data_IF_447770150987
#
_entry.id   IF_447770150987
#
_cell.length_a   1.000
_cell.length_b   1.000
_cell.length_c   1.000
_cell.angle_alpha   90.00
_cell.angle_beta   90.00
_cell.angle_gamma   90.00
#
_symmetry.space_group_name_H-M   'P 1'
#
loop_
_entity.id
_entity.type
_entity.pdbx_description
1 polymer ?
#
# COMPACT_ATOMS: atom_id res chain seq x y z
N UNK A 1 21.52 16.80 28.55
CA UNK A 1 20.44 15.59 28.01
C UNK A 1 20.72 15.19 26.50
N UNK A 2 20.86 13.70 26.25
CA UNK A 2 21.33 13.44 24.38
C UNK A 2 20.22 13.33 23.77
N UNK A 3 19.83 13.93 22.50
CA UNK A 3 18.94 13.60 21.80
C UNK A 3 18.40 12.58 21.62
N UNK A 4 17.12 11.95 21.59
CA UNK A 4 16.12 10.51 22.05
C UNK A 4 17.32 9.42 20.72
N UNK A 5 16.71 7.97 21.07
CA UNK A 5 17.35 7.49 20.06
C UNK A 5 16.47 7.08 19.08
N UNK A 6 16.20 6.11 18.25
CA UNK A 6 15.95 5.81 17.01
C UNK A 6 14.65 5.27 17.78
N UNK A 7 14.69 4.05 18.77
CA UNK A 7 14.19 3.26 19.49
C UNK A 7 12.97 3.98 20.07
N UNK A 8 13.58 4.91 21.18
CA UNK A 8 12.36 5.96 21.89
C UNK A 8 11.69 6.27 21.07
N UNK A 9 11.91 7.07 19.96
CA UNK A 9 10.77 7.47 19.40
C UNK A 9 9.76 6.81 18.38
N UNK A 10 10.25 5.69 17.65
CA UNK A 10 9.47 4.54 17.32
C UNK A 10 8.42 3.97 18.33
N UNK A 11 9.82 3.93 19.82
CA UNK A 11 7.70 3.87 20.68
C UNK A 11 7.12 4.46 20.90
N UNK A 12 7.57 5.83 21.24
CA UNK A 12 6.51 6.99 21.35
C UNK A 12 5.30 7.33 20.23
N UNK A 13 5.59 6.70 18.90
CA UNK A 13 4.84 6.68 17.74
C UNK A 13 4.15 5.81 17.86
N UNK A 14 5.07 4.47 18.39
CA UNK A 14 3.70 3.10 18.34
C UNK A 14 2.72 2.97 19.05
N UNK A 15 3.25 3.42 20.62
CA UNK A 15 2.37 3.65 21.35
C UNK A 15 1.15 4.42 21.18
N UNK A 16 1.18 5.77 20.76
CA UNK A 16 0.22 6.40 20.64
C UNK A 16 -0.63 6.20 19.55
N UNK A 17 -0.20 6.08 18.58
CA UNK A 17 -0.91 5.42 17.35
C UNK A 17 -1.80 3.99 17.64
N UNK A 18 -1.15 3.61 18.00
CA UNK A 18 -1.49 2.00 18.31
C UNK A 18 -3.03 2.48 19.10
N UNK A 19 -2.65 2.78 20.27
CA UNK A 19 -3.49 3.51 20.85
C UNK A 19 -4.69 3.77 20.60
N UNK A 20 -4.91 5.04 19.97
CA UNK A 20 -5.90 6.08 19.03
C UNK A 20 -6.58 5.50 18.18
N UNK A 21 -5.93 4.63 17.24
CA UNK A 21 -6.85 3.42 16.03
C UNK A 21 -7.69 2.55 16.65
N UNK A 22 -6.62 2.21 17.89
CA UNK A 22 -7.50 0.54 19.18
C UNK A 22 -8.68 1.61 19.70
N UNK A 23 -9.43 3.05 19.80
CA UNK A 23 -10.08 4.00 20.12
C UNK A 23 -9.60 3.56 21.94
N UNK A 24 -8.18 3.42 22.61
CA UNK A 24 -7.59 3.32 24.29
C UNK A 24 -7.31 4.69 24.23
N UNK A 25 -6.78 5.70 23.63
CA UNK A 25 -6.46 6.42 23.92
C UNK A 25 -7.38 7.66 24.45
N UNK A 26 -7.04 8.50 26.04
CA UNK A 26 -8.15 9.30 25.91
C UNK A 26 -8.42 10.87 25.26
N UNK A 27 -9.62 11.83 25.54
CA UNK A 27 -9.63 12.54 24.45
C UNK A 27 -8.43 13.55 24.36
N UNK A 28 -8.16 13.92 22.97
CA UNK A 28 -6.52 15.14 22.93
C UNK A 28 -7.59 16.28 22.68
N UNK A 29 -6.35 17.18 23.64
CA UNK A 29 -7.15 18.64 23.95
C UNK A 29 -6.41 19.14 22.48
N UNK A 30 -6.88 20.43 22.07
CA UNK A 30 -6.88 21.24 21.11
C UNK A 30 -5.69 21.84 21.07
N UNK A 31 -4.39 22.27 20.38
CA UNK A 31 -3.05 22.51 20.58
C UNK A 31 -3.81 23.87 20.71
N UNK A 32 -2.50 24.84 20.63
CA UNK A 32 -2.45 26.37 20.66
C UNK A 32 -3.16 26.91 19.79
N UNK A 33 -3.81 28.25 19.54
CA UNK A 33 -4.35 28.53 18.46
C UNK A 33 -3.50 29.11 17.38
N UNK A 34 -2.73 29.49 17.58
CA UNK A 34 -1.42 30.04 16.91
C UNK A 34 -0.86 28.75 15.87
N UNK A 35 -0.62 27.41 16.27
CA UNK A 35 0.04 26.16 15.48
C UNK A 35 -1.43 25.19 14.97
N UNK A 36 -2.29 25.66 15.29
CA UNK A 36 -3.77 24.38 14.52
C UNK A 36 -3.65 24.79 13.36
N UNK A 37 -4.03 26.01 12.90
CA UNK A 37 -4.26 26.21 11.71
C UNK A 37 -3.31 25.41 10.65
N UNK A 38 -2.09 25.39 11.29
CA UNK A 38 -0.95 24.72 10.25
C UNK A 38 -0.82 23.43 10.47
N UNK A 39 -1.51 22.86 11.39
CA UNK A 39 -1.42 21.13 11.37
C UNK A 39 -2.39 20.91 10.82
N UNK A 40 -3.66 21.24 10.80
CA UNK A 40 -4.85 21.05 10.28
C UNK A 40 -4.68 21.39 8.55
N UNK A 41 -3.71 21.96 7.99
CA UNK A 41 -2.91 22.26 7.00
C UNK A 41 -2.90 20.80 6.69
N UNK A 42 -1.78 20.51 7.23
CA UNK A 42 -1.12 19.26 7.40
C UNK A 42 -2.02 17.95 6.71
N UNK A 43 -3.15 18.11 8.04
CA UNK A 43 -3.72 16.60 7.61
C UNK A 43 -4.83 17.07 6.86
N UNK A 44 -5.50 17.84 6.39
CA UNK A 44 -6.21 17.73 5.16
C UNK A 44 -5.52 18.01 3.46
N UNK A 45 -4.37 18.26 3.49
CA UNK A 45 -3.87 17.89 2.08
C UNK A 45 -2.84 16.63 2.35
N UNK A 46 -2.63 15.70 0.94
CA UNK A 46 -2.25 14.21 0.76
C UNK A 46 -1.00 14.69 0.88
N UNK A 47 -0.34 15.88 1.46
CA UNK A 47 0.97 15.67 1.60
C UNK A 47 1.82 14.88 2.12
N UNK A 48 1.80 13.62 2.57
CA UNK A 48 1.86 12.88 3.47
C UNK A 48 3.10 12.89 4.03
N UNK A 49 4.80 12.97 3.16
CA UNK A 49 5.23 13.28 3.22
C UNK A 49 6.09 14.37 4.69
N UNK A 50 5.74 15.83 4.00
CA UNK A 50 5.47 16.55 5.24
C UNK A 50 5.09 16.49 6.57
N UNK A 51 3.69 15.78 6.10
CA UNK A 51 2.66 15.52 7.62
C UNK A 51 3.45 14.70 8.70
N UNK A 52 3.72 13.88 7.68
CA UNK A 52 4.79 12.37 8.68
C UNK A 52 5.75 12.54 9.03
N UNK A 53 6.72 13.35 8.61
CA UNK A 53 8.13 14.23 8.82
C UNK A 53 7.44 15.31 9.77
N UNK A 54 6.82 15.94 9.82
CA UNK A 54 6.73 16.58 10.86
C UNK A 54 5.57 16.01 12.51
N UNK A 55 5.18 15.05 11.91
CA UNK A 55 4.81 13.82 13.29
C UNK A 55 5.65 13.18 13.84
N UNK A 56 7.11 12.85 13.10
CA UNK A 56 7.86 12.40 13.78
C UNK A 56 8.93 13.10 14.27
N UNK A 57 8.82 14.41 14.23
CA UNK A 57 9.76 15.66 14.83
C UNK A 57 9.33 16.25 16.04
N UNK A 58 7.84 16.15 15.93
CA UNK A 58 7.21 16.53 17.41
C UNK A 58 7.31 15.44 18.57
N UNK A 59 7.28 13.83 17.88
CA UNK A 59 7.33 12.88 18.52
C UNK A 59 8.99 13.00 19.13
N UNK A 60 10.27 13.11 18.67
CA UNK A 60 10.95 13.27 18.87
C UNK A 60 11.49 14.71 20.03
N UNK A 61 10.86 15.70 20.09
CA UNK A 61 10.60 16.66 20.77
C UNK A 61 10.04 16.09 22.31
N UNK A 62 8.71 15.52 21.99
CA UNK A 62 8.18 15.19 23.52
C UNK A 62 9.25 14.36 23.98
N UNK A 63 9.77 13.06 23.27
CA UNK A 63 10.35 12.18 23.29
C UNK A 63 12.37 12.82 24.76
N UNK A 64 12.37 14.06 23.96
CA UNK A 64 13.47 14.61 24.32
C UNK A 64 13.38 15.15 25.88
N UNK A 65 12.19 15.99 25.93
CA UNK A 65 11.39 16.00 27.19
C UNK A 65 11.92 17.88 27.33
N UNK A 66 12.45 18.41 26.44
CA UNK A 66 12.95 20.01 26.25
C UNK A 66 12.70 20.45 24.82
N UNK A 67 12.78 21.62 24.71
CA UNK A 67 12.68 22.36 23.25
C UNK A 67 13.80 22.28 22.49
N UNK A 68 13.59 21.95 21.07
CA UNK A 68 14.61 21.88 20.13
C UNK A 68 14.97 22.79 19.41
N UNK A 69 15.78 23.97 18.99
CA UNK A 69 16.46 24.49 18.70
C UNK A 69 16.37 23.71 17.15
N UNK A 70 15.14 24.00 16.25
CA UNK A 70 15.67 23.20 14.92
C UNK A 70 15.98 23.91 13.96
N UNK A 71 16.89 25.77 14.10
CA UNK A 71 17.05 26.42 13.09
C UNK A 71 18.62 25.82 13.18
N UNK A 72 19.35 25.53 14.40
CA UNK A 72 20.18 24.77 14.57
C UNK A 72 20.38 23.15 14.38
N UNK A 73 19.65 22.52 14.66
CA UNK A 73 19.32 21.15 14.11
C UNK A 73 19.82 20.98 13.00
N UNK A 74 20.91 19.77 12.85
CA UNK A 74 21.04 19.18 11.38
C UNK A 74 19.96 17.97 11.19
N UNK A 75 20.52 17.31 10.28
CA UNK A 75 19.55 16.09 9.89
C UNK A 75 20.03 14.81 11.05
N UNK A 76 18.90 14.32 12.01
CA UNK A 76 19.38 13.72 12.50
C UNK A 76 19.04 11.89 12.35
N UNK A 77 19.94 11.46 12.10
CA UNK A 77 19.76 10.07 11.56
C UNK A 77 18.78 8.55 12.33
N UNK A 78 18.88 9.08 14.08
CA UNK A 78 17.45 8.45 14.64
C UNK A 78 16.02 8.92 14.05
N UNK A 79 15.95 10.14 13.78
CA UNK A 79 14.61 10.60 13.54
C UNK A 79 14.33 10.26 12.49
N UNK A 80 15.15 10.51 11.40
CA UNK A 80 14.69 9.59 9.87
C UNK A 80 14.59 8.31 10.02
N UNK A 81 15.43 7.72 10.63
CA UNK A 81 15.15 6.16 10.61
C UNK A 81 13.76 5.34 11.44
N UNK A 82 13.41 6.51 12.35
CA UNK A 82 11.66 6.59 12.82
C UNK A 82 10.93 6.95 12.18
N UNK A 83 10.85 8.25 11.01
CA UNK A 83 10.37 8.68 10.18
C UNK A 83 9.95 6.94 8.97
N UNK A 84 11.41 6.71 8.52
CA UNK A 84 11.08 5.63 7.49
C UNK A 84 10.55 4.35 8.21
N UNK A 85 10.34 3.63 9.32
CA UNK A 85 9.40 2.68 9.89
C UNK A 85 8.18 3.42 10.21
N UNK A 86 8.02 4.62 10.41
CA UNK A 86 7.03 4.61 10.48
C UNK A 86 5.77 4.65 9.19
N UNK A 87 6.30 4.98 8.06
CA UNK A 87 5.97 4.53 6.70
C UNK A 87 5.73 3.39 5.96
N UNK A 88 7.10 2.56 6.14
CA UNK A 88 7.42 1.64 5.76
C UNK A 88 6.74 -0.11 6.80
N UNK A 89 6.60 0.17 7.99
CA UNK A 89 6.08 -0.72 9.01
C UNK A 89 4.74 -0.45 9.66
N UNK A 90 4.52 0.46 10.43
CA UNK A 90 3.53 1.28 11.08
C UNK A 90 2.18 1.19 10.66
N UNK A 91 2.60 2.20 9.61
CA UNK A 91 0.95 2.34 8.64
C UNK A 91 0.73 1.58 8.12
N UNK A 92 1.65 0.45 7.40
CA UNK A 92 0.92 -0.54 6.55
C UNK A 92 0.14 -1.05 8.03
N UNK A 93 0.46 -2.07 8.92
CA UNK A 93 0.26 -2.52 10.15
C UNK A 93 -1.28 -1.74 10.26
N UNK A 94 -0.78 -0.58 10.52
CA UNK A 94 -2.59 0.20 10.89
C UNK A 94 -3.51 0.85 10.07
N UNK A 95 -3.44 0.22 8.98
CA UNK A 95 -3.79 0.65 7.40
C UNK A 95 -3.97 2.11 7.43
N UNK A 96 -3.10 2.95 7.56
CA UNK A 96 -2.71 4.53 7.82
C UNK A 96 -2.47 4.87 5.96
N UNK A 97 -2.70 5.67 5.45
CA UNK A 97 -2.25 6.13 4.71
C UNK A 97 -1.27 7.44 4.54
N UNK A 98 0.30 6.82 4.29
CA UNK A 98 1.31 7.51 4.41
C UNK A 98 2.46 7.58 3.55
N UNK A 99 3.73 8.39 3.90
CA UNK A 99 4.69 8.14 3.38
C UNK A 99 5.73 7.63 3.57
N UNK A 100 6.25 6.63 2.78
CA UNK A 100 7.38 5.84 3.00
C UNK A 100 8.81 6.01 3.70
N UNK A 101 8.40 7.40 3.35
CA UNK A 101 9.77 7.98 4.00
C UNK A 101 9.69 9.37 3.90
N UNK A 102 9.66 10.19 5.27
CA UNK A 102 9.23 11.36 5.21
C UNK A 102 10.23 11.90 5.24
N UNK A 103 11.58 12.16 5.84
CA UNK A 103 12.25 12.50 6.04
C UNK A 103 13.49 11.86 5.42
N UNK A 104 13.35 12.81 4.20
CA UNK A 104 14.50 12.14 3.32
C UNK A 104 16.21 12.34 3.57
N UNK A 105 16.86 11.49 2.61
CA UNK A 105 17.82 11.77 2.75
C UNK A 105 18.99 12.99 1.72
N UNK A 106 18.11 13.36 1.07
CA UNK A 106 19.17 14.42 0.48
C UNK A 106 18.90 15.94 1.46
N UNK A 107 18.51 16.02 2.20
CA UNK A 107 18.23 17.39 3.22
C UNK A 107 19.38 17.31 3.99
N UNK A 108 20.09 18.26 3.82
CA UNK A 108 21.34 18.50 4.89
C UNK A 108 21.00 18.90 6.27
N UNK A 109 19.70 18.97 6.74
CA UNK A 109 19.53 19.45 8.09
C UNK A 109 18.03 19.80 7.99
N UNK A 110 17.50 19.96 9.36
CA UNK A 110 15.86 20.18 9.43
C UNK A 110 15.80 22.08 8.89
N UNK A 111 16.78 22.76 9.62
CA UNK A 111 17.15 24.24 8.95
C UNK A 111 16.62 24.26 7.58
N UNK A 112 17.34 23.52 6.91
CA UNK A 112 17.22 23.59 5.25
C UNK A 112 15.54 23.25 4.33
N UNK A 113 15.46 22.46 5.90
CA UNK A 113 13.77 21.97 5.40
C UNK A 113 12.89 23.16 5.51
N UNK A 114 13.24 24.31 6.73
CA UNK A 114 12.19 25.37 6.96
C UNK A 114 12.31 26.32 6.03
N UNK A 115 13.65 26.76 5.31
CA UNK A 115 14.23 27.67 4.54
C UNK A 115 13.51 27.30 2.99
N UNK A 116 13.74 25.98 2.51
CA UNK A 116 13.19 25.97 1.27
C UNK A 116 11.75 25.68 0.88
N UNK A 117 11.23 24.49 1.08
CA UNK A 117 9.77 23.32 0.55
C UNK A 117 8.65 24.00 1.32
N UNK A 118 8.11 24.15 2.60
CA UNK A 118 7.02 23.99 3.16
C UNK A 118 6.86 25.36 4.05
N UNK A 119 5.66 26.57 3.72
CA UNK A 119 5.76 27.50 4.36
C UNK A 119 4.71 26.83 6.07
N UNK A 120 3.88 25.75 5.54
CA UNK A 120 2.95 25.17 6.97
C UNK A 120 4.41 24.62 7.80
N UNK A 121 5.40 24.10 7.53
CA UNK A 121 6.32 23.43 7.83
C UNK A 121 6.99 24.35 8.75
N UNK A 122 7.46 25.31 8.18
CA UNK A 122 8.38 26.46 8.59
C UNK A 122 7.28 27.17 10.16
N UNK A 123 6.37 27.31 9.90
CA UNK A 123 5.49 27.83 10.75
C UNK A 123 5.20 27.11 12.34
N UNK A 124 5.41 25.87 11.72
CA UNK A 124 4.99 24.92 12.62
C UNK A 124 6.56 25.24 13.86
N UNK A 125 7.49 24.63 13.06
CA UNK A 125 9.09 24.67 13.55
C UNK A 125 9.05 25.91 14.05
N UNK A 126 8.84 27.18 13.64
CA UNK A 126 9.96 28.37 14.58
C UNK A 126 8.66 28.51 15.95
N UNK A 127 7.31 28.09 15.66
CA UNK A 127 6.24 28.59 16.84
C UNK A 127 6.95 27.12 17.92
N UNK A 128 7.25 26.21 17.28
CA UNK A 128 7.98 24.98 18.37
C UNK A 128 9.08 25.41 19.22
N UNK A 129 10.13 26.16 17.96
CA UNK A 129 11.41 26.57 18.86
C UNK A 129 10.98 27.93 19.40
N UNK A 130 9.95 28.63 19.81
CA UNK A 130 9.85 29.61 20.34
C UNK A 130 9.84 29.03 22.10
N UNK A 131 10.72 29.74 22.71
CA UNK A 131 10.47 29.88 24.55
C UNK A 131 9.68 30.20 24.85
N UNK A 132 8.64 29.41 25.82
CA UNK A 132 7.09 30.14 26.31
C UNK A 132 7.02 29.31 27.52
N UNK A 133 6.08 29.68 28.22
CA UNK A 133 5.84 29.29 29.80
C UNK A 133 5.93 27.69 29.88
N UNK A 134 4.98 26.81 29.12
CA UNK A 134 4.06 25.91 28.85
C UNK A 134 5.11 24.71 28.41
N UNK A 135 6.08 25.54 27.85
CA UNK A 135 7.12 24.77 27.49
C UNK A 135 7.15 23.47 26.38
N UNK A 136 7.37 21.84 26.80
CA UNK A 136 6.96 21.12 26.39
C UNK A 136 5.66 20.80 26.09
N UNK A 137 4.29 20.95 27.19
CA UNK A 137 3.17 20.68 27.16
C UNK A 137 2.76 20.55 26.52
N UNK A 138 2.71 22.05 25.50
CA UNK A 138 2.57 22.50 23.85
C UNK A 138 2.35 21.73 22.82
N UNK A 139 4.04 21.11 23.23
CA UNK A 139 4.72 20.40 21.51
C UNK A 139 3.44 18.97 22.00
N UNK A 140 3.37 18.57 23.44
CA UNK A 140 2.55 17.53 22.68
C UNK A 140 1.53 17.30 22.91
N UNK A 141 0.77 18.51 22.75
CA UNK A 141 -0.47 18.85 22.21
C UNK A 141 -0.65 18.64 20.69
N UNK A 142 0.41 19.41 20.23
CA UNK A 142 0.63 19.56 18.77
C UNK A 142 0.66 18.20 18.83
N UNK A 143 1.59 17.43 18.96
CA UNK A 143 1.56 15.80 18.68
C UNK A 143 0.74 15.21 18.65
N UNK A 144 0.24 14.92 20.02
CA UNK A 144 -1.33 14.36 19.87
C UNK A 144 -2.50 14.95 19.07
N UNK A 145 -2.65 15.58 18.63
CA UNK A 145 -3.65 16.35 17.94
C UNK A 145 -3.58 15.73 16.16
N UNK A 146 -2.12 15.64 15.89
CA UNK A 146 -1.50 15.30 14.74
C UNK A 146 -1.62 14.11 14.51
N UNK A 147 -1.25 13.19 15.51
CA UNK A 147 -1.05 11.95 15.90
C UNK A 147 -2.56 11.47 15.72
N UNK A 148 -3.74 11.79 16.15
CA UNK A 148 -5.04 12.03 16.51
C UNK A 148 -5.48 12.10 14.90
N UNK A 149 -5.48 13.39 14.17
CA UNK A 149 -5.80 13.25 12.60
C UNK A 149 -5.22 12.11 11.95
N UNK A 150 -4.20 11.89 11.86
CA UNK A 150 -3.57 10.94 11.39
C UNK A 150 -4.15 9.69 11.37
N UNK A 151 -4.24 8.96 13.09
CA UNK A 151 -5.02 7.39 13.40
C UNK A 151 -6.38 8.12 13.01
N UNK A 152 -7.17 8.51 12.73
CA UNK A 152 -8.38 9.10 12.27
C UNK A 152 -8.72 8.43 10.87
N UNK A 153 -7.45 8.19 10.06
CA UNK A 153 -7.31 8.12 8.63
C UNK A 153 -7.27 6.34 8.58
N UNK A 154 -7.67 5.67 9.60
CA UNK A 154 -6.90 4.17 9.85
C UNK A 154 -8.31 3.61 9.05
N UNK A 155 -7.87 2.63 7.81
CA UNK A 155 -9.32 1.85 7.25
C UNK A 155 -9.10 0.50 8.42
N UNK A 156 -10.65 0.82 8.69
CA UNK A 156 -11.26 -0.10 9.66
C UNK A 156 -11.49 -1.72 8.70
N UNK A 157 -10.03 -2.15 8.48
CA UNK A 157 -10.19 -3.50 7.90
C UNK A 157 -10.02 -4.77 8.84
N UNK A 158 -11.17 -5.97 8.43
CA UNK A 158 -11.18 -6.91 8.84
C UNK A 158 -9.32 -7.50 8.73
N UNK A 159 -8.37 -8.72 9.82
CA UNK A 159 -7.77 -8.87 9.68
C UNK A 159 -7.75 -10.48 9.16
N UNK A 160 -7.10 -10.51 8.30
CA UNK A 160 -6.91 -12.08 7.90
C UNK A 160 -7.06 -13.13 8.74
N UNK A 161 -7.79 -14.04 8.29
CA UNK A 161 -7.96 -14.84 9.42
C UNK A 161 -7.21 -16.24 9.41
N UNK A 162 -7.21 -16.81 10.52
CA UNK A 162 -5.87 -18.35 10.28
C UNK A 162 -6.65 -19.45 9.07
N UNK A 163 -6.24 -19.35 8.15
CA UNK A 163 -6.42 -20.42 7.24
C UNK A 163 -5.99 -21.78 7.78
N UNK A 164 -6.66 -22.91 7.68
CA UNK A 164 -6.72 -24.33 7.85
C UNK A 164 -6.48 -24.62 6.41
N UNK A 165 -5.17 -24.73 6.23
CA UNK A 165 -4.47 -25.58 5.30
C UNK A 165 -4.80 -27.09 4.87
N UNK A 166 -5.18 -27.32 5.65
CA UNK A 166 -6.27 -29.19 4.99
C UNK A 166 -7.16 -28.79 4.12
N UNK A 167 -7.84 -27.72 4.45
CA UNK A 167 -9.01 -27.18 3.99
C UNK A 167 -9.16 -26.95 2.34
N UNK A 168 -7.52 -26.18 2.08
CA UNK A 168 -7.43 -25.68 1.22
C UNK A 168 -6.72 -26.26 -0.13
N UNK A 169 -8.04 -27.46 -0.53
CA UNK A 169 -8.07 -28.23 -1.59
C UNK A 169 -8.25 -27.16 -2.94
N UNK A 170 -8.39 -27.39 -4.01
CA UNK A 170 -8.29 -27.35 -5.36
C UNK A 170 -10.05 -26.55 -5.62
N UNK A 171 -10.78 -28.14 -4.93
CA UNK A 171 -12.37 -27.50 -5.55
C UNK A 171 -12.56 -26.22 -4.42
N UNK A 172 -12.05 -26.39 -3.69
CA UNK A 172 -12.61 -25.36 -2.21
C UNK A 172 -12.25 -24.24 -2.40
N UNK A 173 -10.75 -23.80 -2.88
CA UNK A 173 -10.53 -22.28 -3.08
C UNK A 173 -10.87 -21.99 -4.49
N UNK A 174 -10.98 -22.88 -5.06
CA UNK A 174 -11.49 -22.89 -7.00
C UNK A 174 -12.98 -21.85 -6.40
N UNK A 175 -13.73 -22.77 -5.93
CA UNK A 175 -15.27 -22.03 -5.34
C UNK A 175 -15.14 -20.83 -4.74
N UNK A 176 -15.02 -20.44 -4.02
CA UNK A 176 -14.04 -19.39 -3.41
C UNK A 176 -13.90 -18.40 -4.35
N UNK A 177 -12.77 -18.11 -5.29
CA UNK A 177 -12.08 -17.32 -6.10
C UNK A 177 -13.27 -17.45 -7.34
N UNK A 178 -13.52 -18.27 -7.97
CA UNK A 178 -14.81 -18.36 -8.93
C UNK A 178 -16.36 -17.28 -8.68
N UNK A 179 -16.53 -17.48 -7.39
CA UNK A 179 -17.71 -16.88 -7.04
C UNK A 179 -17.42 -15.20 -6.60
N UNK A 180 -15.70 -14.93 -6.18
CA UNK A 180 -15.12 -13.60 -6.38
C UNK A 180 -15.24 -13.14 -7.48
N UNK A 181 -14.92 -13.73 -8.52
CA UNK A 181 -14.52 -13.10 -9.85
C UNK A 181 -16.23 -13.11 -10.13
N UNK A 182 -17.66 -13.54 -10.40
CA UNK A 182 -18.76 -13.10 -10.16
C UNK A 182 -19.24 -12.12 -9.63
N UNK A 183 -18.58 -11.46 -8.86
CA UNK A 183 -19.05 -10.34 -8.09
C UNK A 183 -18.48 -9.00 -8.81
N UNK A 184 -18.99 -7.86 -8.66
CA UNK A 184 -18.83 -6.29 -9.48
C UNK A 184 -17.58 -6.05 -8.50
N UNK A 185 -16.10 -6.02 -8.79
CA UNK A 185 -14.98 -5.13 -8.34
C UNK A 185 -14.35 -4.26 -9.12
N UNK A 186 -15.18 -3.95 -10.30
CA UNK A 186 -14.28 -2.66 -11.09
C UNK A 186 -13.03 -3.13 -11.60
N UNK A 187 -12.71 -4.64 -11.53
CA UNK A 187 -11.70 -4.91 -12.04
C UNK A 187 -10.55 -5.47 -11.10
N UNK A 188 -10.85 -5.08 -9.75
CA UNK A 188 -9.79 -5.60 -8.62
C UNK A 188 -9.92 -7.03 -8.47
N UNK A 189 -11.14 -7.65 -8.76
CA UNK A 189 -10.88 -9.23 -8.61
C UNK A 189 -9.86 -9.97 -9.57
N UNK A 190 -10.72 -9.21 -10.76
CA UNK A 190 -9.77 -10.01 -11.76
C UNK A 190 -8.08 -9.97 -11.52
N UNK A 191 -7.39 -8.45 -11.55
CA UNK A 191 -6.00 -8.12 -11.30
C UNK A 191 -5.70 -8.94 -10.37
N UNK A 192 -6.11 -8.39 -9.40
CA UNK A 192 -5.83 -9.29 -8.09
C UNK A 192 -5.38 -10.91 -7.63
N UNK A 193 -6.09 -11.54 -8.05
CA UNK A 193 -6.66 -12.95 -7.80
C UNK A 193 -5.44 -13.42 -9.07
N UNK A 194 -5.38 -13.19 -10.39
CA UNK A 194 -4.34 -13.27 -11.23
C UNK A 194 -3.11 -13.23 -10.60
N UNK A 195 -3.01 -11.85 -10.12
CA UNK A 195 -1.62 -11.23 -10.04
C UNK A 195 -0.98 -12.56 -8.90
N UNK A 196 -1.92 -12.63 -7.26
CA UNK A 196 -1.90 -13.36 -6.50
C UNK A 196 -1.25 -14.88 -6.50
N UNK A 197 -1.96 -15.54 -7.54
CA UNK A 197 -1.95 -16.93 -8.17
C UNK A 197 -0.50 -17.11 -9.21
N UNK A 198 -0.07 -15.75 -9.98
CA UNK A 198 0.94 -15.78 -10.29
C UNK A 198 1.97 -15.85 -9.45
N UNK A 199 2.04 -14.98 -8.50
CA UNK A 199 3.25 -14.95 -7.68
C UNK A 199 3.39 -16.31 -6.44
N UNK A 200 2.28 -16.53 -6.04
CA UNK A 200 2.29 -17.73 -5.99
C UNK A 200 2.90 -19.25 -6.58
N UNK A 201 2.83 -19.17 -7.78
CA UNK A 201 3.44 -20.01 -8.91
C UNK A 201 4.39 -19.96 -9.42
N UNK A 202 5.19 -18.82 -9.28
CA UNK A 202 6.68 -18.28 -8.99
C UNK A 202 7.19 -19.11 -8.34
N UNK A 203 6.57 -18.88 -6.63
CA UNK A 203 7.12 -19.19 -5.56
C UNK A 203 7.30 -20.42 -5.69
N UNK A 204 6.07 -21.50 -5.75
CA UNK A 204 6.31 -22.94 -5.91
C UNK A 204 7.37 -22.97 -6.70
N UNK A 205 7.69 -22.60 -8.00
CA UNK A 205 8.72 -23.18 -8.82
C UNK A 205 10.00 -22.67 -8.28
N UNK A 206 10.28 -22.08 -7.39
CA UNK A 206 11.92 -21.42 -6.77
C UNK A 206 12.36 -20.09 -8.33
N UNK A 207 11.43 -19.66 -8.69
CA UNK A 207 11.61 -18.79 -9.45
C UNK A 207 12.28 -17.60 -9.22
N UNK A 208 13.50 -16.28 -9.58
CA UNK A 208 13.90 -15.41 -8.37
C UNK A 208 13.10 -14.32 -9.08
N UNK A 209 12.03 -14.61 -10.37
CA UNK A 209 11.30 -13.59 -10.68
C UNK A 209 10.37 -12.77 -9.78
N UNK A 210 9.91 -11.29 -9.74
CA UNK A 210 9.05 -10.49 -8.98
C UNK A 210 8.25 -10.57 -9.87
N UNK A 211 7.06 -10.53 -9.26
CA UNK A 211 5.63 -10.34 -9.84
C UNK A 211 5.02 -9.19 -9.34
N UNK A 212 5.20 -7.78 -9.96
CA UNK A 212 4.43 -6.68 -9.72
C UNK A 212 2.77 -6.04 -10.35
N UNK A 213 2.42 -5.64 -9.29
CA UNK A 213 0.91 -5.31 -9.52
C UNK A 213 0.97 -3.58 -9.50
N UNK A 214 -0.20 -3.15 -10.20
CA UNK A 214 0.05 -1.59 -9.72
C UNK A 214 -1.77 -1.38 -9.28
N UNK A 215 -1.53 -0.21 -8.51
CA UNK A 215 -2.60 0.43 -8.05
C UNK A 215 -4.11 0.26 -9.06
N UNK A 216 -4.98 -0.10 -8.67
CA UNK A 216 -6.20 -0.05 -9.68
C UNK A 216 -6.72 0.85 -10.49
N UNK A 217 -6.65 2.14 -9.99
CA UNK A 217 -7.05 3.29 -10.13
C UNK A 217 -5.16 4.27 -10.76
N UNK A 218 -4.59 3.48 -10.67
CA UNK A 218 -3.10 4.42 -11.34
C UNK A 218 -3.06 4.47 -12.62
N UNK A 219 -2.80 5.54 -12.90
CA UNK A 219 -1.97 5.36 -14.86
C UNK A 219 -0.72 4.71 -14.55
N UNK A 220 -0.11 3.94 -15.74
CA UNK A 220 1.00 3.22 -15.58
C UNK A 220 2.36 4.25 -15.47
N UNK A 221 2.00 5.84 -16.02
CA UNK A 221 3.06 6.26 -15.50
C UNK A 221 3.11 6.80 -14.31
N UNK A 222 2.65 6.54 -13.41
CA UNK A 222 2.52 7.11 -11.80
C UNK A 222 2.57 5.94 -11.32
N UNK A 223 2.65 4.60 -11.86
CA UNK A 223 2.54 3.30 -10.85
C UNK A 223 3.97 2.86 -11.04
N UNK A 224 4.65 3.41 -12.16
CA UNK A 224 5.85 2.94 -12.57
C UNK A 224 6.00 1.61 -12.71
N UNK A 225 4.98 0.85 -13.37
CA UNK A 225 4.66 0.09 -13.48
C UNK A 225 4.29 0.11 -15.23
N UNK A 226 4.57 -0.90 -16.06
CA UNK A 226 4.15 -1.45 -17.88
C UNK A 226 2.96 -1.62 -17.95
N UNK A 227 1.98 -2.30 -16.71
CA UNK A 227 1.23 -2.85 -17.29
C UNK A 227 0.07 -3.22 -15.86
N UNK A 228 -0.70 -4.13 -16.15
CA UNK A 228 -1.52 -4.20 -14.50
C UNK A 228 -0.92 -5.06 -13.71
N UNK A 229 -0.33 -5.95 -13.71
CA UNK A 229 0.57 -6.83 -13.89
C UNK A 229 1.83 -6.82 -14.58
N UNK A 230 2.83 -7.10 -13.98
CA UNK A 230 4.13 -7.85 -14.63
C UNK A 230 4.60 -8.41 -14.16
N UNK A 231 6.09 -9.25 -14.50
CA UNK A 231 6.75 -9.97 -13.68
C UNK A 231 8.33 -9.40 -14.35
N UNK A 232 9.13 -8.87 -13.43
CA UNK A 232 10.59 -9.11 -13.55
C UNK A 232 11.47 -9.68 -13.76
N UNK A 233 12.55 -10.58 -13.83
CA UNK A 233 13.66 -10.79 -13.65
C UNK A 233 15.00 -9.83 -13.68
N UNK A 234 15.59 -9.71 -12.42
CA UNK A 234 17.06 -8.88 -12.45
C UNK A 234 16.65 -7.54 -12.56
N UNK A 235 15.43 -6.95 -12.39
CA UNK A 235 14.99 -5.16 -12.17
C UNK A 235 14.34 -5.09 -13.77
N UNK A 236 14.30 -5.76 -14.52
CA UNK A 236 13.85 -5.94 -15.97
C UNK A 236 12.57 -6.66 -16.11
N UNK A 237 11.65 -5.72 -16.81
CA UNK A 237 9.99 -6.52 -16.69
C UNK A 237 10.36 -7.57 -18.44
N UNK A 238 10.09 -8.72 -17.60
CA UNK A 238 9.76 -9.80 -18.88
C UNK A 238 8.51 -10.12 -19.59
N UNK A 239 7.69 -10.12 -18.95
CA UNK A 239 5.71 -10.15 -19.07
C UNK A 239 5.43 -9.31 -18.59
N UNK A 240 3.98 -8.73 -19.52
CA UNK A 240 3.37 -8.08 -19.11
C UNK A 240 1.71 -8.82 -19.59
N UNK A 241 0.95 -8.55 -18.38
CA UNK A 241 -0.75 -8.86 -18.26
C UNK A 241 -1.22 -7.33 -18.08
N UNK A 242 -2.29 -7.00 -19.35
CA UNK A 242 -3.54 -6.20 -19.01
C UNK A 242 -4.43 -6.79 -18.74
N UNK A 243 -5.06 -6.95 -17.52
CA UNK A 243 -6.08 -7.01 -17.20
C UNK A 243 -7.57 -6.78 -17.52
N UNK A 244 -8.69 -7.26 -17.19
CA UNK A 244 -10.02 -6.69 -17.46
C UNK A 244 -10.77 -7.00 -17.20
N UNK A 245 -11.97 -6.42 -16.58
CA UNK A 245 -13.39 -7.28 -16.41
C UNK A 245 -14.18 -7.37 -17.47
N UNK A 246 -13.67 -6.54 -18.34
CA UNK A 246 -14.71 -6.14 -19.67
C UNK A 246 -13.99 -7.18 -20.93
N UNK A 247 -14.33 -6.98 -21.90
CA UNK A 247 -14.29 -7.59 -23.58
C UNK A 247 -12.66 -7.25 -23.58
N UNK A 248 -11.72 -8.33 -24.07
CA UNK A 248 -10.59 -8.05 -24.08
C UNK A 248 -10.25 -6.85 -25.17
N UNK A 249 -11.26 -6.54 -26.59
CA UNK A 249 -10.55 -5.60 -27.49
C UNK A 249 -10.33 -4.24 -26.47
N UNK A 250 -11.16 -3.92 -25.46
CA UNK A 250 -10.88 -2.62 -24.62
C UNK A 250 -9.38 -2.42 -24.00
N UNK A 251 -8.35 -3.40 -23.88
CA UNK A 251 -6.95 -3.58 -23.68
C UNK A 251 -5.97 -3.87 -25.20
N UNK A 252 -6.80 -3.92 -26.09
CA UNK A 252 -5.67 -4.62 -27.36
C UNK A 252 -4.50 -3.50 -27.44
N UNK A 253 -5.06 -1.95 -27.75
CA UNK A 253 -4.43 -0.59 -27.61
C UNK A 253 -3.48 -0.56 -26.96
N UNK A 254 -3.72 -0.91 -25.55
CA UNK A 254 -2.92 -0.89 -24.29
C UNK A 254 -1.75 -1.52 -24.21
N UNK A 255 -2.02 -3.17 -24.28
CA UNK A 255 -0.88 -3.69 -24.72
C UNK A 255 -0.13 -3.60 -25.90
N UNK A 256 -0.31 -2.92 -26.74
CA UNK A 256 0.48 -2.64 -27.99
C UNK A 256 1.39 -1.60 -27.73
N UNK A 257 0.84 -0.49 -26.91
CA UNK A 257 1.46 0.46 -26.42
C UNK A 257 2.79 0.03 -25.67
N UNK A 258 2.06 -1.24 -23.88
CA UNK A 258 3.13 -1.42 -23.43
C UNK A 258 4.10 -2.65 -24.19
N UNK A 259 3.86 -3.36 -25.23
CA UNK A 259 4.99 -3.72 -25.90
C UNK A 259 5.90 -2.95 -26.64
N UNK A 260 5.56 -2.05 -27.19
CA UNK A 260 6.24 -1.16 -28.12
C UNK A 260 7.26 0.44 -27.31
N UNK A 261 6.74 0.59 -25.91
CA UNK A 261 7.14 1.01 -24.89
C UNK A 261 8.02 0.74 -23.56
N UNK A 262 8.54 -0.16 -23.42
CA UNK A 262 9.12 -1.27 -22.77
C UNK A 262 9.67 -2.50 -23.44
N UNK A 263 10.18 -2.55 -24.78
CA UNK A 263 10.91 -3.41 -25.93
C UNK A 263 10.30 -5.12 -25.43
N UNK A 264 8.77 -5.10 -25.40
CA UNK A 264 9.05 -6.58 -24.60
C UNK A 264 8.59 -7.67 -25.76
N UNK A 265 9.25 -8.75 -25.80
CA UNK A 265 8.73 -9.82 -26.85
C UNK A 265 7.33 -9.92 -26.65
N UNK A 266 6.78 -9.88 -25.71
CA UNK A 266 5.40 -10.27 -25.87
C UNK A 266 4.47 -9.80 -24.39
N UNK A 267 3.26 -10.02 -24.73
CA UNK A 267 2.34 -9.17 -23.58
C UNK A 267 0.85 -9.97 -24.12
N UNK A 268 0.23 -10.48 -22.71
CA UNK A 268 -0.79 -10.88 -22.47
C UNK A 268 -2.13 -9.65 -22.45
N UNK A 269 -3.41 -10.22 -22.80
CA UNK A 269 -4.62 -9.61 -22.53
C UNK A 269 -5.19 -10.81 -21.39
N UNK A 270 -5.46 -10.05 -20.08
CA UNK A 270 -6.21 -11.24 -19.55
C UNK A 270 -7.29 -10.70 -19.26
N UNK A 271 -8.79 -11.35 -19.86
CA UNK A 271 -10.32 -10.66 -20.02
C UNK A 271 -11.22 -11.86 -19.43
N UNK A 272 -11.99 -11.34 -19.33
CA UNK A 272 -13.18 -12.06 -18.34
C UNK A 272 -13.91 -12.05 -19.94
N UNK A 273 -14.32 -13.81 -19.98
CA UNK A 273 -15.38 -14.08 -21.09
C UNK A 273 -14.39 -14.52 -22.47
N UNK A 274 -12.95 -13.96 -22.60
CA UNK A 274 -12.36 -14.29 -23.44
C UNK A 274 -12.13 -15.55 -24.00
N UNK A 275 -12.47 -16.80 -23.26
CA UNK A 275 -13.21 -18.00 -23.69
C UNK A 275 -14.11 -18.00 -25.16
N UNK A 276 -15.23 -17.35 -24.61
CA UNK A 276 -16.02 -16.93 -26.20
C UNK A 276 -15.73 -17.03 -27.39
N UNK A 277 -14.86 -15.85 -27.32
CA UNK A 277 -14.78 -15.43 -28.27
C UNK A 277 -14.07 -16.75 -29.50
N UNK A 278 -13.98 -16.88 -30.63
CA UNK A 278 -13.57 -17.54 -31.53
C UNK A 278 -11.93 -17.87 -31.74
N UNK A 279 -11.27 -18.47 -31.89
CA UNK A 279 -9.95 -18.36 -32.18
C UNK A 279 -9.36 -17.38 -33.60
N UNK A 280 -10.34 -17.42 -34.11
CA UNK A 280 -10.27 -17.03 -35.65
C UNK A 280 -10.67 -15.05 -35.22
N UNK A 281 -11.70 -14.68 -34.45
CA UNK A 281 -12.05 -13.34 -33.82
C UNK A 281 -11.06 -12.91 -33.14
N UNK A 282 -10.00 -13.56 -32.18
CA UNK A 282 -8.74 -13.26 -31.66
C UNK A 282 -7.62 -12.97 -32.54
N UNK A 283 -7.55 -13.83 -33.49
CA UNK A 283 -6.65 -13.73 -34.06
C UNK A 283 -6.54 -12.16 -35.48
N UNK A 284 -7.75 -12.32 -35.73
CA UNK A 284 -8.54 -10.91 -36.87
C UNK A 284 -8.21 -9.70 -35.96
N UNK A 285 -8.53 -9.69 -34.62
CA UNK A 285 -8.48 -8.26 -33.63
C UNK A 285 -7.36 -7.96 -33.33
N UNK A 286 -6.07 -8.92 -33.20
CA UNK A 286 -4.75 -8.74 -33.12
C UNK A 286 -3.72 -8.55 -34.24
N UNK A 287 -2.72 -7.45 -33.72
CA UNK A 287 -2.16 -6.59 -35.16
C UNK A 287 -0.97 -7.64 -34.91
N UNK A 288 -1.04 -7.70 -36.36
CA UNK A 288 -0.08 -8.99 -37.36
C UNK A 288 1.31 -7.99 -36.78
N UNK A 289 2.39 -9.09 -36.65
CA UNK A 289 3.95 -8.93 -36.24
C UNK A 289 3.74 -8.81 -34.83
N UNK A 290 2.93 -8.55 -33.55
CA UNK A 290 3.30 -8.57 -32.17
C UNK A 290 2.81 -9.83 -31.71
N UNK A 291 3.59 -10.04 -30.89
CA UNK A 291 3.56 -11.22 -29.88
C UNK A 291 2.50 -10.79 -28.85
N UNK A 292 1.05 -10.81 -28.75
CA UNK A 292 -0.21 -10.24 -28.29
C UNK A 292 -0.97 -11.72 -27.93
N UNK A 293 -1.16 -12.43 -26.49
CA UNK A 293 -2.08 -13.25 -26.35
C UNK A 293 -3.59 -12.78 -25.88
N UNK A 294 -4.41 -13.43 -25.65
CA UNK A 294 -5.81 -13.45 -24.79
C UNK A 294 -6.17 -14.10 -24.08
N UNK A 295 -6.37 -14.26 -22.80
CA UNK A 295 -6.42 -15.25 -21.96
C UNK A 295 -7.78 -15.19 -21.10
N UNK A 296 -8.15 -16.17 -21.06
CA UNK A 296 -9.45 -16.29 -20.11
C UNK A 296 -9.09 -16.18 -18.74
N UNK A 297 -9.51 -14.96 -18.01
CA UNK A 297 -8.98 -14.98 -16.52
C UNK A 297 -9.69 -16.28 -15.64
N UNK A 298 -10.80 -16.75 -16.18
CA UNK A 298 -10.97 -17.73 -15.11
C UNK A 298 -10.62 -19.01 -15.38
N UNK A 299 -10.20 -19.50 -16.49
CA UNK A 299 -9.41 -20.38 -17.24
C UNK A 299 -7.70 -20.30 -16.40
N UNK A 300 -7.42 -19.36 -16.45
CA UNK A 300 -6.01 -19.01 -16.30
C UNK A 300 -6.07 -19.51 -14.19
N UNK A 301 -7.14 -18.81 -13.91
CA UNK A 301 -7.40 -18.74 -12.25
C UNK A 301 -7.27 -20.48 -11.87
N UNK A 302 -8.13 -21.40 -12.97
CA UNK A 302 -7.96 -22.27 -12.61
C UNK A 302 -7.15 -23.47 -12.80
N UNK A 303 -6.38 -22.97 -14.07
CA UNK A 303 -4.84 -23.66 -14.59
C UNK A 303 -4.13 -23.51 -13.43
N UNK A 304 -3.76 -22.28 -13.04
CA UNK A 304 -3.02 -22.58 -12.05
C UNK A 304 -2.95 -23.05 -10.66
N UNK A 305 -4.22 -22.73 -10.24
CA UNK A 305 -4.34 -23.17 -8.91
C UNK A 305 -4.30 -24.74 -8.62
N UNK A 306 -5.04 -25.27 -10.33
CA UNK A 306 -4.66 -26.79 -9.88
C UNK A 306 -3.48 -27.74 -10.11
N UNK A 307 -2.30 -26.06 -10.16
CA UNK A 307 -0.84 -26.44 -10.17
C UNK A 307 -0.24 -26.34 -8.77
N UNK A 308 -0.78 -25.52 -7.84
CA UNK A 308 -0.58 -24.72 -6.39
C UNK A 308 -0.83 -26.35 -5.75
N UNK A 309 0.18 -26.47 -4.69
CA UNK A 309 0.22 -27.06 -3.83
C UNK A 309 -0.65 -26.67 -2.97
N UNK A 310 -1.16 -27.36 -1.50
CA UNK A 310 -1.89 -26.67 -0.46
C UNK A 310 -1.37 -25.39 -0.24
N UNK A 311 -0.07 -25.45 0.47
CA UNK A 311 1.01 -24.68 0.90
C UNK A 311 0.86 -23.30 0.15
N UNK A 312 1.25 -23.31 -1.65
CA UNK A 312 1.46 -22.13 -2.59
C UNK A 312 -0.07 -21.49 -2.46
N UNK A 313 -1.67 -22.83 -1.96
CA UNK A 313 -3.03 -22.16 -2.40
C UNK A 313 -3.17 -20.77 -1.02
N UNK A 314 -2.80 -21.34 0.17
CA UNK A 314 -2.42 -20.34 1.24
C UNK A 314 -1.41 -19.37 1.07
N UNK A 315 -0.68 -19.44 0.58
CA UNK A 315 0.24 -17.54 0.23
C UNK A 315 -0.20 -17.01 -0.82
N UNK A 316 -1.22 -17.81 -1.75
CA UNK A 316 -2.06 -16.99 -2.73
C UNK A 316 -2.99 -16.36 -1.86
N UNK A 317 -3.95 -16.86 -1.37
CA UNK A 317 -4.97 -16.13 -0.59
C UNK A 317 -4.33 -15.16 0.44
N UNK A 318 -3.44 -15.12 1.11
CA UNK A 318 -2.95 -14.81 2.06
C UNK A 318 -2.32 -13.21 1.16
N UNK A 319 -1.77 -13.29 -0.08
CA UNK A 319 -1.20 -12.66 -1.22
C UNK A 319 -2.51 -11.73 -1.84
N UNK A 320 -3.42 -12.25 -1.76
CA UNK A 320 -4.46 -12.03 -2.20
C UNK A 320 -5.47 -10.16 -1.26
N UNK A 321 -5.47 -11.28 0.19
CA UNK A 321 -5.67 -10.29 0.93
C UNK A 321 -4.61 -9.10 1.33
N UNK A 322 -3.78 -9.16 0.84
CA UNK A 322 -3.10 -7.96 1.11
C UNK A 322 -3.41 -6.94 0.31
N UNK A 323 -3.13 -7.35 -1.16
CA UNK A 323 -3.61 -6.71 -2.49
C UNK A 323 -4.60 -5.60 -2.50
N UNK A 324 -5.69 -6.78 -1.68
CA UNK A 324 -6.56 -5.97 -1.54
C UNK A 324 -6.46 -4.70 -0.37
N UNK A 325 -5.82 -4.78 0.64
CA UNK A 325 -5.54 -3.68 1.24
C UNK A 325 -4.82 -2.64 0.88
N UNK A 326 -3.76 -3.08 -0.02
CA UNK A 326 -2.78 -2.01 -0.27
C UNK A 326 -2.85 -1.83 -1.65
N UNK A 327 -3.66 -2.15 -2.25
CA UNK A 327 -3.80 -1.87 -3.72
C UNK A 327 -4.69 -1.26 -4.37
N UNK A 328 -6.01 -1.43 -3.71
CA UNK A 328 -7.50 -0.15 -3.71
C UNK A 328 -7.92 0.13 -2.53
N UNK A 329 -9.02 1.00 -3.09
CA UNK A 329 -9.67 1.69 -1.80
C UNK A 329 -10.95 1.22 -0.82
N UNK A 330 -11.54 0.31 -1.80
CA UNK A 330 -12.86 -0.20 -1.30
C UNK A 330 -12.70 -1.26 -0.22
N UNK A 331 -12.49 -0.73 0.88
CA UNK A 331 -12.98 -1.67 2.21
C UNK A 331 -14.02 -2.81 2.17
N UNK A 332 -14.83 -2.58 1.13
CA UNK A 332 -15.88 -3.64 1.27
C UNK A 332 -15.39 -4.66 0.45
N UNK A 333 -14.38 -4.71 -0.25
CA UNK A 333 -13.91 -5.51 -1.27
C UNK A 333 -12.88 -6.67 -0.24
N UNK A 334 -12.46 -6.32 0.55
CA UNK A 334 -11.65 -6.64 2.11
C UNK A 334 -12.46 -7.51 2.68
N UNK A 335 -13.42 -6.87 3.05
CA UNK A 335 -14.77 -7.48 3.87
C UNK A 335 -15.79 -8.33 3.53
N UNK A 336 -15.59 -8.46 2.30
CA UNK A 336 -16.89 -9.59 1.28
C UNK A 336 -15.44 -10.80 1.41
N UNK A 337 -13.63 -10.64 1.09
CA UNK A 337 -13.04 -11.50 0.74
C UNK A 337 -13.15 -12.52 2.35
N UNK A 338 -12.54 -11.36 3.50
CA UNK A 338 -13.31 -12.16 4.56
C UNK A 338 -13.73 -12.95 5.07
N UNK A 339 -14.89 -12.32 5.13
CA UNK A 339 -16.34 -13.11 4.97
C UNK A 339 -16.57 -14.51 3.55
N UNK A 340 -16.02 -14.32 2.75
CA UNK A 340 -16.25 -15.38 1.76
C UNK A 340 -15.36 -16.76 2.26
N UNK A 341 -14.07 -16.42 2.59
CA UNK A 341 -13.23 -17.58 3.17
C UNK A 341 -14.01 -18.33 4.29
N UNK A 342 -14.43 -17.48 5.46
CA UNK A 342 -15.26 -18.19 6.56
C UNK A 342 -16.58 -19.04 5.75
N UNK A 343 -17.21 -18.40 5.01
CA UNK A 343 -18.56 -19.00 4.80
C UNK A 343 -18.11 -20.18 3.53
N UNK A 344 -16.77 -20.39 2.76
CA UNK A 344 -16.58 -21.56 2.28
C UNK A 344 -15.60 -22.26 3.34
N UNK A 345 -15.66 -22.27 4.44
CA UNK A 345 -15.25 -23.05 5.69
C UNK A 345 -13.53 -23.40 5.42
N UNK A 346 -12.99 -21.92 5.00
CA UNK A 346 -11.23 -22.11 4.73
C UNK A 346 -10.78 -22.19 6.15
N UNK A 347 -11.28 -21.22 7.00
CA UNK A 347 -10.22 -21.01 8.14
C UNK A 347 -10.60 -21.84 9.19
N UNK A 348 -9.31 -21.64 10.10
CA UNK A 348 -9.32 -22.43 11.43
C UNK A 348 -10.50 -21.97 12.40
N UNK A 349 -11.54 -22.81 12.57
CA UNK A 349 -12.59 -22.29 13.62
C UNK A 349 -11.76 -22.23 14.47
N UNK A 350 -12.42 -21.10 15.25
CA UNK A 350 -11.89 -20.24 16.78
C UNK A 350 -11.86 -20.68 17.98
#
# INVERSE_FOLDING_TARGET
MSLPSRDDIVKRLEDTLNAMVAGSFGPVADPADEVKPHLDTLLSKREYTVRDGMLTLLAMEVEYGALIDWHSQGLYNPARNASKYLGSTLYPRLHIAGSGEALQTGVKGVSRYIDRKNATWRAILEWASEPKLDGIARIEAAFLYLAAGVAATARNLPAMPALDTPKLTFPAVFALLDDMLRQSSAGAHEQFIFAALLEAWREQLGEQGVVETKNLNASDASAGTAADVQEKYRGQVTEAYEVTANDYMTKVDQAKNTLRQHDLPRAHIVARGAAKASGADIVSALPAGLDLTVLDVREEVRSMLARLGKPHRRYALERLYTLLVDKQANDQLVKDFVSALVAHGLTETP
#
